data_IF_693132964552
#
_entry.id   IF_693132964552
#
_cell.length_a   1.000
_cell.length_b   1.000
_cell.length_c   1.000
_cell.angle_alpha   90.00
_cell.angle_beta   90.00
_cell.angle_gamma   90.00
#
_symmetry.space_group_name_H-M   'P 1'
#
loop_
_entity.id
_entity.type
_entity.pdbx_description
1 polymer ?
#
# COMPACT_ATOMS: atom_id res chain seq x y z
N UNK A 1 -8.77 -13.39 -4.77
CA UNK A 1 -9.90 -13.26 -3.91
C UNK A 1 -9.46 -11.70 -3.35
N UNK A 2 -10.35 -10.76 -3.60
CA UNK A 2 -10.00 -9.59 -2.69
C UNK A 2 -10.59 -9.62 -1.18
N UNK A 3 -9.38 -8.39 -0.16
CA UNK A 3 -10.18 -8.53 0.98
C UNK A 3 -11.31 -7.86 1.70
N UNK A 4 -12.38 -8.09 2.08
CA UNK A 4 -13.85 -7.14 2.53
C UNK A 4 -13.68 -6.13 2.92
N UNK A 5 -12.62 -6.08 4.04
CA UNK A 5 -12.05 -4.87 4.93
C UNK A 5 -11.82 -3.50 4.14
N UNK A 6 -11.08 -4.08 2.73
CA UNK A 6 -10.30 -2.94 1.86
C UNK A 6 -11.11 -2.35 0.74
N UNK A 7 -11.12 -0.91 0.91
CA UNK A 7 -11.68 -0.55 -0.06
C UNK A 7 -10.93 0.00 -1.25
N UNK A 8 -9.58 0.21 -0.97
CA UNK A 8 -8.76 0.61 -1.96
C UNK A 8 -7.34 0.17 -1.62
N UNK A 9 -6.50 -0.21 -2.46
CA UNK A 9 -4.73 -0.43 -2.13
C UNK A 9 -3.95 0.03 -3.02
N UNK A 10 -3.42 0.53 -2.87
CA UNK A 10 -2.34 1.49 -4.15
C UNK A 10 -0.93 0.82 -3.73
N UNK A 11 -0.18 0.03 -4.52
CA UNK A 11 1.06 -0.74 -4.98
C UNK A 11 2.03 -0.32 -5.02
N UNK A 12 2.86 0.64 -3.99
CA UNK A 12 3.76 1.67 -4.24
C UNK A 12 5.53 1.16 -4.18
N UNK A 13 6.24 1.53 -5.48
CA UNK A 13 7.63 0.55 -5.09
C UNK A 13 8.70 1.92 -4.56
N UNK A 14 9.04 1.18 -3.48
CA UNK A 14 10.37 2.09 -2.53
C UNK A 14 11.57 1.19 -3.28
N UNK A 15 12.56 2.13 -3.57
CA UNK A 15 13.61 1.63 -3.40
C UNK A 15 14.52 1.11 -2.44
N UNK A 16 14.80 0.09 -2.49
CA UNK A 16 15.75 -0.76 -1.51
C UNK A 16 17.21 -1.13 -2.28
N UNK A 17 17.81 -1.03 -0.98
CA UNK A 17 19.41 -1.26 -1.43
C UNK A 17 19.82 -2.56 -2.07
N UNK A 18 19.14 -3.08 -1.40
CA UNK A 18 19.37 -4.90 -1.10
C UNK A 18 19.10 -5.45 -2.74
N UNK A 19 17.68 -5.32 -2.53
CA UNK A 19 16.30 -6.01 -3.83
C UNK A 19 16.15 -4.51 -4.85
N UNK A 20 16.40 -3.52 -5.07
CA UNK A 20 16.50 -2.36 -6.03
C UNK A 20 14.85 -1.62 -5.81
N UNK A 21 14.05 -2.83 -5.29
CA UNK A 21 12.77 -1.95 -5.36
C UNK A 21 12.16 -2.77 -4.65
N UNK A 22 11.11 -2.58 -3.27
CA UNK A 22 9.99 -3.61 -2.73
C UNK A 22 9.15 -2.97 -2.84
N UNK A 23 7.84 -3.71 -2.63
CA UNK A 23 6.55 -3.31 -2.57
C UNK A 23 6.07 -2.65 -1.41
N UNK A 24 5.46 -1.67 -1.52
CA UNK A 24 5.16 -1.12 0.04
C UNK A 24 3.11 -0.78 -0.70
N UNK A 25 2.26 -1.57 0.39
CA UNK A 25 1.09 -0.70 0.13
C UNK A 25 0.66 0.02 1.03
N UNK A 26 -0.50 0.97 0.22
CA UNK A 26 -1.02 1.38 0.95
C UNK A 26 -2.55 1.38 0.47
N UNK A 27 -2.86 1.66 2.02
CA UNK A 27 -4.09 1.11 2.16
C UNK A 27 -5.77 1.49 2.73
N UNK A 28 -7.12 2.36 2.08
CA UNK A 28 -7.98 2.74 2.23
C UNK A 28 -8.87 1.28 2.74
N UNK A 29 -9.26 1.16 4.36
CA UNK A 29 -10.11 0.20 5.18
C UNK A 29 -11.35 0.59 5.31
N UNK A 30 -12.57 0.12 5.06
CA UNK A 30 -13.81 0.79 4.99
C UNK A 30 -13.60 0.91 6.89
N UNK A 31 -13.46 0.38 7.92
CA UNK A 31 -13.84 0.77 9.11
C UNK A 31 -12.68 0.61 9.91
N UNK A 32 -11.96 -0.74 9.79
CA UNK A 32 -11.33 -0.91 10.95
C UNK A 32 -9.30 -1.82 10.19
N UNK A 33 -8.35 -0.91 10.23
CA UNK A 33 -7.17 -1.84 9.70
C UNK A 33 -7.12 -3.03 10.17
N UNK A 34 -6.78 -4.42 9.52
CA UNK A 34 -6.86 -6.03 9.59
C UNK A 34 -5.33 -5.81 9.06
N UNK A 35 -4.67 -7.04 9.76
CA UNK A 35 -3.38 -7.56 9.33
C UNK A 35 -3.75 -8.50 8.22
N UNK A 36 -2.93 -7.27 6.78
CA UNK A 36 -3.07 -8.54 5.53
C UNK A 36 -1.90 -9.17 5.24
N UNK A 37 -1.10 -8.97 5.85
CA UNK A 37 0.29 -9.59 5.76
C UNK A 37 0.57 -11.43 6.15
N UNK A 38 -0.52 -11.34 6.55
CA UNK A 38 -0.62 -12.92 6.51
C UNK A 38 -1.86 -13.45 5.96
N UNK A 39 -2.76 -12.73 5.30
CA UNK A 39 -3.88 -12.92 5.04
C UNK A 39 -2.91 -13.21 2.77
N UNK A 40 -2.30 -12.55 2.67
CA UNK A 40 -1.24 -12.23 1.66
C UNK A 40 -0.64 -13.53 1.08
N UNK A 41 0.20 -14.16 1.89
CA UNK A 41 1.41 -14.89 1.88
C UNK A 41 0.60 -16.32 0.85
N UNK A 42 -0.30 -16.79 0.79
CA UNK A 42 -1.02 -17.95 0.09
C UNK A 42 -1.49 -17.37 -1.29
N UNK A 43 -1.48 -16.20 -1.51
CA UNK A 43 -2.38 -15.44 -2.59
C UNK A 43 -1.14 -14.41 -3.39
N UNK A 44 -0.01 -14.29 -2.75
CA UNK A 44 1.28 -13.85 -3.41
C UNK A 44 2.24 -14.36 -3.76
N UNK A 45 3.01 -14.28 -4.17
CA UNK A 45 4.33 -15.19 -4.32
C UNK A 45 5.62 -13.78 -3.43
N UNK A 46 6.43 -14.53 -3.30
CA UNK A 46 7.11 -13.82 -1.84
C UNK A 46 7.79 -11.89 -2.32
N UNK A 47 7.96 -11.56 -3.50
CA UNK A 47 8.38 -11.18 -4.19
C UNK A 47 7.53 -9.37 -4.23
N UNK A 48 6.12 -9.88 -4.21
CA UNK A 48 5.30 -9.14 -4.52
C UNK A 48 4.44 -9.20 -2.93
N UNK A 49 4.75 -9.44 -1.99
CA UNK A 49 3.93 -9.56 -0.88
C UNK A 49 4.73 -7.81 -0.34
N UNK A 50 3.81 -7.35 -0.22
CA UNK A 50 4.24 -5.76 0.69
C UNK A 50 5.57 -5.89 2.02
N UNK A 51 6.29 -5.05 1.88
CA UNK A 51 7.38 -5.28 2.67
C UNK A 51 6.84 -4.15 4.13
N UNK A 52 5.67 -3.73 3.43
CA UNK A 52 4.91 -2.30 4.32
C UNK A 52 3.55 -2.05 3.97
N UNK A 53 2.82 -2.21 4.82
CA UNK A 53 1.22 -1.41 5.00
C UNK A 53 1.19 -0.45 5.37
N UNK A 54 0.56 0.64 5.12
CA UNK A 54 0.74 1.80 5.20
C UNK A 54 -0.86 2.56 4.88
N UNK A 55 -1.42 3.05 6.20
CA UNK A 55 -3.32 3.32 5.96
C UNK A 55 -3.45 4.26 5.26
N UNK A 56 -3.97 4.78 4.01
CA UNK A 56 -3.81 5.77 3.12
C UNK A 56 -4.49 7.21 3.82
N UNK A 57 -3.61 8.22 3.82
CA UNK A 57 -3.93 9.30 4.51
C UNK A 57 -5.28 10.39 3.41
N UNK A 58 -5.73 11.10 4.93
CA UNK A 58 -6.86 11.84 4.16
C UNK A 58 -6.76 12.67 3.17
N UNK A 59 -5.40 13.36 3.72
CA UNK A 59 -4.45 14.57 3.08
C UNK A 59 -4.44 13.70 1.20
N UNK A 60 -4.27 12.68 1.01
CA UNK A 60 -3.76 12.17 -0.26
C UNK A 60 -5.61 11.97 -0.96
N UNK A 61 -6.33 12.05 -0.12
CA UNK A 61 -7.89 11.76 -1.31
C UNK A 61 -8.55 13.30 -1.64
N UNK A 62 -7.79 14.02 -0.83
CA UNK A 62 -8.49 15.90 -1.30
C UNK A 62 -8.02 16.43 -2.92
N UNK A 63 -7.38 15.37 -3.77
CA UNK A 63 -7.19 16.08 -4.43
C UNK A 63 -8.29 15.85 -5.79
N UNK A 64 -9.34 15.23 -5.36
CA UNK A 64 -10.49 15.26 -6.49
C UNK A 64 -10.75 13.59 -6.73
N UNK A 65 -11.16 12.89 -7.87
CA UNK A 65 -12.03 11.75 -8.08
C UNK A 65 -10.73 10.83 -8.19
N UNK A 66 -9.56 11.24 -8.41
CA UNK A 66 -8.40 10.46 -8.61
C UNK A 66 -6.97 10.47 -8.21
N UNK A 67 -6.41 9.68 -7.29
CA UNK A 67 -5.33 10.29 -6.40
C UNK A 67 -4.31 10.14 -7.41
N UNK A 68 -3.35 10.54 -7.32
CA UNK A 68 -2.40 11.03 -7.28
C UNK A 68 -1.13 9.97 -7.48
N UNK A 69 -0.53 9.03 -8.41
CA UNK A 69 0.67 7.59 -7.96
C UNK A 69 1.82 8.60 -7.52
N UNK A 70 2.39 9.69 -8.41
CA UNK A 70 3.39 11.08 -7.75
C UNK A 70 3.32 10.91 -6.16
N UNK A 71 1.82 11.73 -5.87
CA UNK A 71 1.87 12.16 -4.43
C UNK A 71 1.75 10.63 -3.67
N UNK A 72 1.59 9.95 -4.30
CA UNK A 72 1.94 8.57 -3.07
C UNK A 72 2.95 7.78 -3.40
N UNK A 73 3.63 7.98 -4.23
CA UNK A 73 4.83 7.99 -3.97
C UNK A 73 6.19 8.47 -3.29
N UNK A 74 5.80 9.40 -3.59
CA UNK A 74 6.64 10.85 -2.55
C UNK A 74 5.87 10.71 -1.13
N UNK A 75 4.97 10.51 -0.70
CA UNK A 75 4.27 10.45 0.59
C UNK A 75 4.64 9.35 1.63
N UNK A 76 4.98 7.81 0.48
CA UNK A 76 5.34 6.61 0.87
C UNK A 76 6.95 6.91 1.47
N UNK A 77 7.44 7.82 0.28
CA UNK A 77 8.92 7.99 0.27
C UNK A 77 9.62 8.57 1.85
N UNK A 78 8.57 9.97 2.72
CA UNK A 78 8.48 10.35 3.74
C UNK A 78 8.38 9.73 4.92
N UNK A 79 7.90 8.20 4.75
CA UNK A 79 7.14 7.29 6.01
C UNK A 79 8.50 6.76 6.34
N UNK A 80 9.52 6.82 5.36
CA UNK A 80 11.08 5.92 5.79
C UNK A 80 11.54 6.74 7.21
#
# INVERSE_FOLDING_TARGET
>A
AAHPAVLQVFIVPVADKEFGHRPVAVVEYDQQTVDLGEWVKDKLARFQQPVRWLTLPPELKNGGIKISRQALKEWVQRQD
#
